data_IF_095344524516
#
_entry.id   IF_095344524516
#
_cell.length_a   1.000
_cell.length_b   1.000
_cell.length_c   1.000
_cell.angle_alpha   90.00
_cell.angle_beta   90.00
_cell.angle_gamma   90.00
#
_symmetry.space_group_name_H-M   'P 1'
#
loop_
_entity.id
_entity.type
_entity.pdbx_description
1 polymer ?
#
# COMPACT_ATOMS: atom_id res chain seq x y z
N UNK A 1 -18.14 4.49 10.72
CA UNK A 1 -16.76 3.20 9.75
C UNK A 1 -15.73 3.45 8.93
N UNK A 2 -14.73 3.42 9.24
CA UNK A 2 -13.39 3.42 9.52
C UNK A 2 -12.60 2.72 8.29
N UNK A 3 -12.10 3.44 7.14
CA UNK A 3 -11.02 2.89 6.18
C UNK A 3 -10.14 3.42 6.18
N UNK A 4 -9.18 2.52 6.53
CA UNK A 4 -7.49 2.80 5.82
C UNK A 4 -7.29 2.66 4.46
N UNK A 5 -6.36 3.85 3.91
CA UNK A 5 -5.97 3.75 2.50
C UNK A 5 -4.84 3.54 2.98
N UNK A 6 -4.38 3.12 1.59
CA UNK A 6 -2.65 2.85 1.71
C UNK A 6 -2.17 2.68 0.02
N UNK A 7 -1.08 3.83 -0.21
CA UNK A 7 -0.48 3.41 -1.39
C UNK A 7 0.96 3.08 -0.83
N UNK A 8 1.62 1.68 -0.85
CA UNK A 8 2.54 0.57 -0.72
C UNK A 8 3.39 0.09 -2.14
N UNK A 9 4.84 0.29 -1.83
CA UNK A 9 5.27 -0.76 -3.30
C UNK A 9 5.66 0.12 -4.55
N UNK A 10 5.54 1.29 -4.31
CA UNK A 10 5.45 2.31 -5.35
C UNK A 10 6.13 3.82 -4.60
N UNK A 11 7.19 4.22 -5.67
CA UNK A 11 7.43 5.59 -4.77
C UNK A 11 6.46 6.17 -4.41
N UNK A 12 6.60 7.46 -3.22
CA UNK A 12 5.92 7.93 -2.34
C UNK A 12 4.91 7.16 -1.75
N UNK A 13 4.81 6.24 -1.28
CA UNK A 13 4.21 5.48 -0.48
C UNK A 13 3.61 6.11 0.58
N UNK A 14 2.25 5.85 0.77
CA UNK A 14 1.95 7.20 1.96
C UNK A 14 0.43 6.34 2.82
N UNK A 15 -0.30 6.35 4.06
CA UNK A 15 -1.42 5.98 4.33
C UNK A 15 -2.28 7.22 4.60
N UNK A 16 -4.15 7.48 4.73
CA UNK A 16 -4.59 7.65 5.00
C UNK A 16 -5.73 7.31 5.75
N UNK A 17 -6.76 7.95 6.56
CA UNK A 17 -7.73 7.40 7.23
C UNK A 17 -8.83 8.30 7.18
N UNK A 18 -9.96 7.68 6.44
CA UNK A 18 -11.43 8.12 6.65
C UNK A 18 -12.75 7.46 7.74
N UNK A 19 -12.94 8.41 7.97
CA UNK A 19 -14.02 8.36 9.23
C UNK A 19 -15.65 8.59 8.75
N UNK A 20 -16.24 7.99 8.19
CA UNK A 20 -17.63 8.06 7.59
C UNK A 20 -17.86 8.98 6.24
N UNK A 21 -16.61 9.25 5.72
CA UNK A 21 -16.56 10.01 4.32
C UNK A 21 -15.89 11.07 4.49
N UNK A 22 -15.86 11.18 5.90
CA UNK A 22 -14.07 12.26 6.23
C UNK A 22 -13.37 12.30 6.76
N UNK A 23 -12.23 12.81 6.02
CA UNK A 23 -10.38 12.26 5.83
C UNK A 23 -10.42 12.89 7.60
N UNK A 24 -9.75 12.06 8.37
CA UNK A 24 -9.14 12.30 9.41
C UNK A 24 -7.05 12.21 9.67
N UNK A 25 -6.59 12.11 8.72
CA UNK A 25 -5.09 11.90 8.55
C UNK A 25 -5.16 11.26 6.97
N UNK A 26 -3.65 12.01 6.77
CA UNK A 26 -2.79 11.63 5.11
C UNK A 26 -1.79 12.40 5.61
N UNK A 27 -1.06 11.05 5.06
CA UNK A 27 0.88 11.46 5.50
C UNK A 27 1.31 10.95 4.78
N UNK A 28 2.50 11.38 3.40
CA UNK A 28 3.59 10.31 3.42
C UNK A 28 5.08 9.57 4.08
N UNK A 29 5.39 8.31 3.64
CA UNK A 29 6.21 7.78 4.66
C UNK A 29 7.78 8.43 4.72
N UNK A 30 8.23 9.25 3.91
CA UNK A 30 8.98 9.95 3.48
C UNK A 30 9.26 10.82 4.21
N UNK A 31 7.98 11.40 4.69
CA UNK A 31 8.31 12.83 5.95
C UNK A 31 8.60 12.15 7.36
N UNK A 32 8.47 11.01 7.72
CA UNK A 32 8.75 10.12 8.84
C UNK A 32 10.48 9.46 8.24
N UNK A 33 10.30 8.53 7.75
CA UNK A 33 11.74 7.84 7.31
C UNK A 33 12.95 8.56 6.76
N UNK A 34 12.21 10.08 6.12
CA UNK A 34 13.32 10.92 5.86
C UNK A 34 14.42 10.81 4.39
N UNK A 35 13.69 9.88 4.29
CA UNK A 35 14.32 8.80 2.88
C UNK A 35 13.03 9.24 1.55
N UNK A 36 13.43 10.12 0.62
CA UNK A 36 12.76 10.66 -0.56
C UNK A 36 12.25 9.25 -1.55
N UNK A 37 11.09 9.62 -1.73
CA UNK A 37 10.38 8.24 -2.41
C UNK A 37 10.54 7.09 -2.27
N UNK A 38 10.17 7.00 -1.14
CA UNK A 38 9.88 5.57 -0.32
C UNK A 38 9.53 4.70 -0.58
N UNK A 39 9.69 3.81 -0.86
CA UNK A 39 8.90 2.80 -1.90
C UNK A 39 8.44 1.63 -0.97
N UNK A 40 8.40 1.51 0.37
CA UNK A 40 8.72 0.46 1.25
C UNK A 40 6.80 0.41 1.54
N UNK A 41 6.40 -0.34 2.75
CA UNK A 41 5.40 0.01 3.57
C UNK A 41 5.16 1.35 4.32
N UNK A 42 4.26 1.47 4.27
CA UNK A 42 4.38 2.81 4.75
C UNK A 42 3.74 2.54 6.26
N UNK A 43 4.63 2.21 6.71
CA UNK A 43 4.18 1.87 8.67
C UNK A 43 3.94 2.88 9.58
N UNK A 44 4.80 3.99 9.48
CA UNK A 44 5.05 5.28 10.52
C UNK A 44 4.04 6.15 9.91
N UNK A 45 3.32 6.35 8.87
CA UNK A 45 2.04 6.72 8.07
C UNK A 45 0.99 5.94 8.77
N UNK A 46 0.61 4.69 8.74
CA UNK A 46 -0.08 4.11 9.16
C UNK A 46 -0.42 4.55 10.72
N UNK A 47 0.54 4.22 11.12
CA UNK A 47 0.87 4.76 12.77
C UNK A 47 0.34 5.70 13.01
N UNK A 48 0.93 6.71 12.35
CA UNK A 48 0.36 8.08 12.79
C UNK A 48 -1.55 8.38 12.43
N UNK A 49 -1.71 7.77 11.02
CA UNK A 49 -3.35 8.06 11.19
C UNK A 49 -4.17 7.17 12.37
N UNK A 50 -3.55 5.97 12.51
CA UNK A 50 -4.17 5.34 13.70
C UNK A 50 -4.46 6.51 14.87
N UNK A 51 -2.99 6.98 15.23
CA UNK A 51 -2.64 7.56 16.28
C UNK A 51 -3.62 9.04 16.11
N UNK A 52 -3.74 9.90 15.49
CA UNK A 52 -4.75 11.16 14.94
C UNK A 52 -6.16 10.64 15.60
N UNK A 53 -6.68 9.15 15.68
CA UNK A 53 -8.20 9.08 15.46
C UNK A 53 -8.14 8.28 16.79
N UNK A 54 -7.11 8.41 17.61
CA UNK A 54 -6.90 7.63 18.33
C UNK A 54 -7.55 5.73 18.41
N UNK A 55 -7.28 5.12 17.54
CA UNK A 55 -7.60 4.16 17.30
C UNK A 55 -7.01 2.66 17.03
N UNK A 56 -6.89 1.86 17.05
CA UNK A 56 -5.89 0.44 16.79
C UNK A 56 -6.43 0.02 15.64
N UNK A 57 -5.47 -0.73 14.50
CA UNK A 57 -6.07 -1.39 13.44
C UNK A 57 -7.50 -2.15 13.53
N UNK A 58 -7.71 -2.67 14.64
CA UNK A 58 -8.88 -3.65 15.07
C UNK A 58 -10.43 -2.61 14.63
N UNK A 59 -9.91 -1.33 14.97
CA UNK A 59 -11.47 -0.71 14.26
C UNK A 59 -11.44 -0.50 13.45
N UNK A 60 -10.34 -0.95 12.26
CA UNK A 60 -10.86 -0.70 10.73
C UNK A 60 -11.28 -1.29 10.41
N UNK A 61 -12.94 -0.69 9.65
CA UNK A 61 -13.83 -1.79 9.23
C UNK A 61 -12.76 -2.23 7.25
N UNK A 62 -12.25 -1.80 6.62
CA UNK A 62 -11.88 -2.10 5.59
C UNK A 62 -10.76 -0.89 5.24
N UNK A 63 -9.56 -1.71 4.32
CA UNK A 63 -8.50 -1.38 3.71
C UNK A 63 -8.27 -1.40 2.29
N UNK A 64 -8.33 -0.50 2.05
CA UNK A 64 -7.89 0.40 0.47
C UNK A 64 -6.79 0.52 0.32
N UNK A 65 -6.74 -0.20 -0.95
CA UNK A 65 -5.23 0.01 -1.83
C UNK A 65 -5.23 0.26 -2.99
N UNK A 66 -4.60 1.22 -3.50
CA UNK A 66 -4.36 1.96 -4.29
C UNK A 66 -4.30 1.29 -6.15
N UNK A 67 -4.18 0.37 -5.58
CA UNK A 67 -3.83 -0.41 -7.03
C UNK A 67 -4.89 -1.78 -7.43
N UNK A 68 -5.16 -2.35 -8.59
CA UNK A 68 -5.58 -3.43 -8.95
C UNK A 68 -4.89 -4.16 -10.22
N UNK A 69 -4.78 -5.29 -9.36
CA UNK A 69 -3.59 -6.09 -10.26
C UNK A 69 -4.29 -6.64 -11.84
N UNK A 70 -5.70 -6.58 -11.50
CA UNK A 70 -6.63 -7.14 -12.49
C UNK A 70 -6.88 -6.13 -13.63
N UNK A 71 -6.86 -4.55 -13.15
CA UNK A 71 -7.54 -3.44 -13.71
C UNK A 71 -6.42 -4.16 -15.16
N UNK A 72 -7.04 -3.48 -16.27
CA UNK A 72 -6.54 -3.30 -17.61
C UNK A 72 -5.54 -4.37 -18.16
N UNK A 73 -6.03 -5.62 -17.85
CA UNK A 73 -5.64 -7.52 -18.32
C UNK A 73 -5.47 -7.50 -19.50
N UNK A 74 -6.15 -7.01 -20.41
CA UNK A 74 -5.94 -6.98 -21.71
C UNK A 74 -5.17 -6.17 -22.68
N UNK A 75 -4.70 -4.83 -22.35
CA UNK A 75 -4.10 -4.04 -22.40
C UNK A 75 -2.73 -4.59 -22.36
N UNK A 76 -2.72 -4.77 -21.23
CA UNK A 76 -1.12 -5.25 -20.39
C UNK A 76 -0.56 -6.86 -21.57
N UNK A 77 -1.71 -7.77 -21.64
CA UNK A 77 -1.25 -8.81 -22.61
C UNK A 77 -0.75 -8.40 -24.29
N UNK A 78 -2.03 -7.61 -24.70
CA UNK A 78 -1.74 -6.89 -25.93
C UNK A 78 -0.20 -6.26 -25.80
N UNK A 79 -0.33 -5.34 -25.11
CA UNK A 79 1.63 -4.59 -25.08
C UNK A 79 2.79 -6.11 -24.72
N UNK A 80 2.26 -6.70 -23.98
CA UNK A 80 3.39 -7.66 -24.02
C UNK A 80 3.42 -8.78 -25.02
N UNK A 81 2.66 -8.98 -25.99
CA UNK A 81 2.71 -9.62 -27.13
C UNK A 81 3.15 -8.76 -28.49
N UNK A 82 3.22 -7.43 -28.50
CA UNK A 82 2.89 -6.46 -29.32
C UNK A 82 4.61 -5.78 -29.18
N UNK A 83 5.24 -5.82 -28.04
CA UNK A 83 6.18 -5.16 -27.63
C UNK A 83 7.36 -5.41 -26.79
N UNK A 84 7.06 -7.21 -26.90
CA UNK A 84 8.12 -8.31 -25.97
C UNK A 84 9.07 -7.28 -25.03
N UNK A 85 8.54 -7.07 -24.19
CA UNK A 85 9.58 -6.33 -22.94
C UNK A 85 10.80 -7.15 -22.28
N UNK A 86 11.64 -7.24 -22.02
CA UNK A 86 12.87 -8.13 -21.63
C UNK A 86 12.23 -9.24 -20.66
N UNK A 87 12.51 -9.68 -20.51
CA UNK A 87 12.02 -10.96 -19.52
C UNK A 87 12.84 -10.54 -17.96
N UNK A 88 13.80 -9.58 -18.07
CA UNK A 88 13.98 -9.25 -16.70
C UNK A 88 12.98 -8.25 -15.90
N UNK A 89 12.63 -7.01 -17.00
CA UNK A 89 11.13 -6.32 -15.99
C UNK A 89 9.72 -7.57 -15.74
N UNK A 90 9.59 -8.54 -16.83
CA UNK A 90 8.38 -9.44 -16.44
C UNK A 90 8.58 -10.40 -15.17
N UNK A 91 10.17 -10.67 -14.40
CA UNK A 91 10.45 -11.16 -13.34
C UNK A 91 9.64 -9.98 -12.30
N UNK A 92 10.84 -8.41 -12.38
CA UNK A 92 10.25 -7.65 -11.78
C UNK A 92 8.92 -7.26 -11.63
N UNK A 93 8.14 -7.19 -12.06
CA UNK A 93 6.57 -7.30 -11.90
C UNK A 93 6.23 -8.20 -11.21
N UNK A 94 6.36 -9.37 -11.44
CA UNK A 94 6.02 -10.28 -10.56
C UNK A 94 6.96 -10.36 -9.35
N UNK A 95 7.86 -10.47 -8.86
CA UNK A 95 8.31 -9.86 -7.53
C UNK A 95 7.69 -8.83 -6.49
N UNK A 96 7.37 -7.80 -7.49
CA UNK A 96 6.88 -6.34 -6.99
C UNK A 96 4.92 -6.72 -6.55
N UNK A 97 4.56 -7.95 -7.70
CA UNK A 97 3.15 -8.47 -7.30
C UNK A 97 3.02 -9.46 -6.02
N UNK A 98 4.04 -10.45 -5.84
CA UNK A 98 4.22 -10.67 -4.81
C UNK A 98 4.17 -10.29 -3.44
N UNK A 99 5.16 -9.30 -3.31
CA UNK A 99 5.03 -8.74 -1.96
C UNK A 99 4.63 -7.84 -1.79
N UNK A 100 3.08 -7.21 -2.73
CA UNK A 100 1.81 -6.96 -2.35
C UNK A 100 1.07 -7.40 -2.06
N UNK A 101 0.80 -8.64 -2.77
CA UNK A 101 0.06 -9.69 -2.14
C UNK A 101 0.26 -10.09 -0.63
N UNK A 102 1.31 -9.72 -0.22
CA UNK A 102 1.63 -10.49 1.27
C UNK A 102 1.40 -9.11 2.11
N UNK A 103 0.63 -8.16 1.83
CA UNK A 103 0.23 -6.54 2.52
C UNK A 103 -0.39 -6.97 3.97
N UNK A 104 -1.57 -7.77 3.86
CA UNK A 104 -2.52 -7.91 5.05
C UNK A 104 -2.00 -9.04 5.54
N UNK A 105 -1.09 -10.36 5.42
CA UNK A 105 -0.42 -10.93 5.92
C UNK A 105 0.86 -10.18 6.75
N UNK A 106 1.47 -9.15 6.35
CA UNK A 106 2.90 -8.37 6.79
C UNK A 106 2.31 -7.16 7.94
N UNK A 107 1.03 -6.62 7.97
CA UNK A 107 0.10 -5.97 8.41
C UNK A 107 -0.56 -6.63 10.07
N UNK A 108 -0.96 -7.62 9.92
CA UNK A 108 -1.36 -8.70 10.62
C UNK A 108 -0.06 -9.17 11.55
N UNK A 109 0.83 -8.87 11.27
CA UNK A 109 2.79 -9.82 11.77
C UNK A 109 3.32 -8.66 12.40
N UNK A 110 3.22 -7.49 11.57
CA UNK A 110 4.02 -6.50 12.42
C UNK A 110 3.08 -5.90 13.48
N UNK A 111 1.73 -6.27 13.56
CA UNK A 111 1.21 -5.55 14.97
C UNK A 111 1.00 -6.52 15.74
N UNK A 112 1.19 -7.77 15.81
CA UNK A 112 1.40 -8.95 16.55
C UNK A 112 2.55 -9.29 17.44
N UNK A 113 3.79 -8.73 16.56
CA UNK A 113 5.04 -8.90 17.49
C UNK A 113 5.73 -7.52 18.51
N UNK A 114 4.66 -6.66 18.36
CA UNK A 114 5.14 -5.49 19.39
C UNK A 114 4.15 -5.35 20.64
N UNK A 115 3.69 -6.54 20.87
CA UNK A 115 2.66 -6.40 21.75
C UNK A 115 3.81 -7.28 23.55
#
# INVERSE_FOLDING_TARGET
MYILGINAYHGDSSACLIKDGVLIAAVEEERFRRIKHWAGLPTESIRYCLEEAGITLDHVDAIAINQDAKASFWKKVNFTLTKRPNLGMLLDRLKNKRERVSLYRKLMIEEKHRV
#
